data_IF_624886271766
#
_entry.id   IF_624886271766
#
_cell.length_a   1.000
_cell.length_b   1.000
_cell.length_c   1.000
_cell.angle_alpha   90.00
_cell.angle_beta   90.00
_cell.angle_gamma   90.00
#
_symmetry.space_group_name_H-M   'P 1'
#
loop_
_entity.id
_entity.type
_entity.pdbx_description
1 polymer ?
#
# COMPACT_ATOMS: atom_id res chain seq x y z
N UNK A 1 -2.93 -17.77 -8.22
CA UNK A 1 -1.67 -17.82 -7.46
C UNK A 1 -1.81 -18.51 -5.80
N UNK A 2 -2.85 -17.30 -4.92
CA UNK A 2 -3.14 -18.05 -3.47
C UNK A 2 -3.69 -19.39 -3.69
N UNK A 3 -4.71 -19.74 -4.71
CA UNK A 3 -4.92 -20.85 -4.15
C UNK A 3 -4.64 -22.30 -4.66
N UNK A 4 -3.63 -22.14 -5.72
CA UNK A 4 -2.65 -23.17 -5.73
C UNK A 4 -1.47 -23.16 -4.59
N UNK A 5 -0.98 -22.36 -4.27
CA UNK A 5 -0.52 -22.27 -2.91
C UNK A 5 -1.13 -22.69 -1.81
N UNK A 6 -1.99 -22.61 -1.61
CA UNK A 6 -3.36 -23.39 -0.34
C UNK A 6 -3.54 -24.54 -0.69
N UNK A 7 -3.59 -25.13 -1.80
CA UNK A 7 -3.70 -26.51 -2.26
C UNK A 7 -2.58 -27.14 -2.66
N UNK A 8 -1.50 -27.11 -2.65
CA UNK A 8 -0.38 -27.51 -2.51
C UNK A 8 0.10 -27.69 -0.98
N UNK A 9 0.12 -26.17 -0.33
CA UNK A 9 -0.21 -26.21 1.35
C UNK A 9 -0.80 -27.70 1.53
N UNK A 10 -2.18 -28.16 1.37
CA UNK A 10 -2.73 -28.76 1.68
C UNK A 10 -2.85 -30.53 1.58
N UNK A 11 -2.61 -30.30 0.36
CA UNK A 11 -2.19 -31.79 -0.55
C UNK A 11 -1.15 -31.95 -0.55
N UNK A 12 -0.22 -31.26 -1.09
CA UNK A 12 1.51 -32.07 -1.49
C UNK A 12 2.13 -30.91 -0.60
N UNK A 13 2.25 -31.30 0.77
CA UNK A 13 2.71 -30.34 1.83
C UNK A 13 4.45 -30.65 1.98
N UNK A 14 5.16 -30.05 1.59
CA UNK A 14 6.96 -29.83 1.50
C UNK A 14 7.22 -28.22 2.75
N UNK A 15 7.96 -28.45 3.32
CA UNK A 15 8.41 -27.15 3.68
C UNK A 15 8.98 -26.01 2.81
N UNK A 16 8.99 -26.04 1.44
CA UNK A 16 9.50 -25.68 0.54
C UNK A 16 8.02 -24.46 0.53
N UNK A 17 6.80 -24.96 0.81
CA UNK A 17 5.29 -23.93 0.43
C UNK A 17 5.86 -22.81 1.29
N UNK A 18 6.19 -22.24 2.58
CA UNK A 18 6.61 -21.66 3.35
C UNK A 18 7.63 -20.26 2.38
N UNK A 19 8.36 -20.71 1.13
CA UNK A 19 9.45 -19.73 0.21
C UNK A 19 7.99 -19.50 -0.92
N UNK A 20 7.11 -20.87 -1.17
CA UNK A 20 6.09 -20.24 -2.07
C UNK A 20 5.33 -19.54 -1.45
N UNK A 21 5.09 -19.32 -0.19
CA UNK A 21 3.60 -18.20 0.83
C UNK A 21 5.18 -16.71 0.56
N UNK A 22 6.16 -16.53 0.65
CA UNK A 22 6.79 -15.50 0.23
C UNK A 22 6.80 -14.99 -0.73
N UNK A 23 6.94 -15.86 -1.89
CA UNK A 23 7.03 -15.85 -3.60
C UNK A 23 5.86 -14.92 -3.69
N UNK A 24 4.57 -15.32 -3.72
CA UNK A 24 3.29 -15.10 -3.97
C UNK A 24 2.49 -14.27 -2.62
N UNK A 25 3.02 -14.06 -1.77
CA UNK A 25 2.91 -12.63 -1.11
C UNK A 25 3.77 -11.37 -1.88
N UNK A 26 5.28 -12.14 -2.02
CA UNK A 26 5.58 -10.41 -3.07
C UNK A 26 5.28 -9.81 -4.65
N UNK A 27 4.34 -11.30 -5.10
CA UNK A 27 3.73 -11.35 -6.36
C UNK A 27 2.28 -10.93 -5.97
N UNK A 28 1.51 -10.91 -4.56
CA UNK A 28 -0.01 -10.31 -4.82
C UNK A 28 0.65 -9.03 -3.90
N UNK A 29 1.74 -8.59 -3.71
CA UNK A 29 1.85 -6.97 -2.84
C UNK A 29 2.31 -6.18 -4.30
N UNK A 30 3.32 -6.56 -5.16
CA UNK A 30 3.64 -6.03 -6.28
C UNK A 30 3.17 -5.80 -7.42
N UNK A 31 2.08 -6.58 -7.41
CA UNK A 31 1.18 -6.65 -8.58
C UNK A 31 -0.65 -6.58 -8.57
N UNK A 32 -0.61 -7.61 -7.44
CA UNK A 32 -2.32 -7.92 -7.06
C UNK A 32 -2.95 -6.56 -6.61
N UNK A 33 -2.17 -6.04 -5.25
CA UNK A 33 -2.60 -4.86 -4.43
C UNK A 33 -2.78 -3.73 -5.33
N UNK A 34 -1.83 -3.37 -6.41
CA UNK A 34 -1.54 -2.79 -6.62
C UNK A 34 -2.78 -2.32 -7.93
N UNK A 35 -2.97 -3.28 -8.89
CA UNK A 35 -4.03 -3.21 -9.18
C UNK A 35 -5.64 -2.96 -8.75
N UNK A 36 -5.37 -3.55 -7.67
CA UNK A 36 -6.70 -3.67 -6.28
C UNK A 36 -7.02 -2.28 -6.08
N UNK A 37 -5.73 -1.69 -5.95
CA UNK A 37 -6.05 -0.13 -5.40
C UNK A 37 -6.64 0.88 -6.71
N UNK A 38 -6.22 0.73 -7.74
CA UNK A 38 -6.49 1.27 -9.22
C UNK A 38 -7.92 0.89 -9.24
N UNK A 39 -8.37 -0.51 -9.08
CA UNK A 39 -9.53 -0.37 -9.59
C UNK A 39 -10.38 -0.66 -8.18
N UNK A 40 -9.97 -0.26 -7.37
CA UNK A 40 -11.22 -0.04 -5.96
C UNK A 40 -11.44 1.66 -6.14
N UNK A 41 -10.95 2.71 -7.02
CA UNK A 41 -11.36 3.80 -7.36
C UNK A 41 -12.21 4.12 -8.10
N UNK A 42 -12.70 3.14 -9.16
CA UNK A 42 -13.86 2.68 -10.23
C UNK A 42 -15.26 3.12 -9.18
N UNK A 43 -15.89 2.99 -9.98
CA UNK A 43 -17.22 3.28 -9.47
C UNK A 43 -17.79 2.19 -8.56
N UNK A 44 -18.24 2.59 -7.04
CA UNK A 44 -18.42 1.52 -6.46
C UNK A 44 -19.69 0.78 -7.05
N UNK A 45 -19.32 -0.76 -6.54
CA UNK A 45 -20.75 -2.15 -7.35
C UNK A 45 -20.37 -2.45 -8.80
N UNK A 46 -18.94 -1.78 -9.35
CA UNK A 46 -18.93 -2.27 -10.60
C UNK A 46 -18.29 -3.22 -10.51
N UNK A 47 -17.98 -4.00 -11.63
CA UNK A 47 -17.10 -5.07 -12.12
C UNK A 47 -15.74 -5.04 -11.42
N UNK A 48 -14.66 -3.45 -11.74
CA UNK A 48 -13.85 -3.59 -11.11
C UNK A 48 -13.65 -3.56 -9.66
N UNK A 49 -15.02 -2.67 -9.25
CA UNK A 49 -14.57 -2.38 -7.87
C UNK A 49 -14.86 -3.24 -6.94
N UNK A 50 -15.58 -5.04 -7.82
CA UNK A 50 -15.87 -6.27 -6.71
C UNK A 50 -14.47 -6.90 -7.32
N UNK A 51 -13.78 -6.68 -8.55
CA UNK A 51 -12.61 -6.92 -8.74
C UNK A 51 -11.28 -7.15 -7.49
N UNK A 52 -11.21 -5.39 -7.39
CA UNK A 52 -10.11 -4.89 -6.52
C UNK A 52 -10.97 -5.46 -4.98
N UNK A 53 -12.08 -5.76 -4.46
CA UNK A 53 -12.14 -6.36 -3.22
C UNK A 53 -12.15 -7.92 -2.95
N UNK A 54 -12.16 -8.30 -4.15
CA UNK A 54 -11.43 -10.16 -4.22
C UNK A 54 -10.07 -10.09 -4.05
N UNK A 55 -9.66 -9.18 -4.87
CA UNK A 55 -8.02 -9.02 -4.55
C UNK A 55 -7.37 -9.16 -3.25
N UNK A 56 -7.69 -8.04 -2.61
CA UNK A 56 -8.03 -7.20 -1.17
C UNK A 56 -8.30 -8.65 -0.38
N UNK A 57 -9.28 -9.29 -0.45
CA UNK A 57 -9.73 -10.65 0.58
C UNK A 57 -8.36 -12.03 -0.22
N UNK A 58 -7.90 -12.06 -1.04
CA UNK A 58 -6.69 -12.72 -1.13
C UNK A 58 -5.46 -12.40 -0.91
N UNK A 59 -5.42 -11.28 0.50
CA UNK A 59 -4.31 -10.65 1.06
C UNK A 59 -4.51 -10.06 2.53
N UNK A 60 -6.14 -10.39 2.93
CA UNK A 60 -6.69 -10.29 3.92
C UNK A 60 -7.02 -9.11 4.76
N UNK A 61 -6.94 -7.80 3.01
CA UNK A 61 -6.93 -6.38 3.90
C UNK A 61 -8.18 -5.61 3.02
N UNK A 62 -9.35 -6.35 2.64
CA UNK A 62 -10.42 -5.05 2.50
C UNK A 62 -10.70 -4.22 3.16
N UNK A 63 -10.31 -3.46 4.36
CA UNK A 63 -10.54 -2.22 4.84
C UNK A 63 -9.72 -1.52 3.90
N UNK A 64 -8.89 -1.28 3.43
CA UNK A 64 -8.22 -0.51 2.96
C UNK A 64 -8.77 0.16 1.57
N UNK A 65 -9.91 -0.23 0.54
CA UNK A 65 -10.84 0.46 -0.12
C UNK A 65 -11.46 1.31 1.08
N UNK A 66 -12.13 1.29 1.60
CA UNK A 66 -12.56 1.90 2.52
C UNK A 66 -11.52 3.53 2.82
N UNK A 67 -10.79 2.73 3.79
CA UNK A 67 -9.33 3.28 3.77
C UNK A 67 -8.79 4.60 2.90
N UNK A 68 -8.19 4.48 2.25
CA UNK A 68 -8.00 4.70 0.88
C UNK A 68 -8.60 5.93 0.81
N UNK A 69 -9.67 5.84 -0.04
CA UNK A 69 -10.73 6.01 -0.48
C UNK A 69 -11.26 7.34 0.29
N UNK A 70 -11.66 7.04 1.56
CA UNK A 70 -12.43 8.05 2.36
C UNK A 70 -11.82 8.36 3.74
N UNK A 71 -10.22 8.04 3.94
CA UNK A 71 -9.71 8.59 5.02
C UNK A 71 -8.40 9.16 4.61
N UNK A 72 -7.50 8.56 3.53
CA UNK A 72 -5.84 9.00 3.27
C UNK A 72 -6.33 9.96 2.07
N UNK A 73 -7.15 10.13 0.72
CA UNK A 73 -6.97 10.87 0.10
C UNK A 73 -7.67 12.09 0.20
N UNK A 74 -8.46 12.14 1.84
CA UNK A 74 -9.07 13.58 2.00
C UNK A 74 -7.66 14.08 2.80
N UNK A 75 -6.88 13.25 4.00
CA UNK A 75 -5.92 13.73 4.87
C UNK A 75 -4.71 13.48 4.32
N UNK A 76 -3.90 13.04 3.53
CA UNK A 76 -2.90 12.97 3.01
C UNK A 76 -1.77 13.85 3.21
N UNK A 77 -0.73 13.60 3.58
CA UNK A 77 0.26 14.58 4.41
C UNK A 77 0.13 15.27 5.91
N UNK A 78 -0.74 15.08 6.10
CA UNK A 78 -1.48 15.44 7.52
C UNK A 78 -1.37 14.64 8.52
N UNK A 79 -0.55 15.03 10.07
CA UNK A 79 -0.82 14.07 10.95
C UNK A 79 -1.83 13.28 11.04
N UNK A 80 -2.97 13.53 10.89
CA UNK A 80 -4.23 12.81 11.47
C UNK A 80 -4.05 11.30 10.25
N UNK A 81 -3.83 11.21 9.20
CA UNK A 81 -3.47 10.14 8.51
C UNK A 81 -2.59 9.12 9.20
N UNK A 82 -2.94 7.98 8.99
CA UNK A 82 -2.60 6.93 9.35
C UNK A 82 -1.10 6.55 8.44
N UNK A 83 -0.98 6.71 6.98
CA UNK A 83 -0.09 6.07 6.49
C UNK A 83 1.01 7.14 5.97
N UNK A 84 0.72 8.94 6.20
CA UNK A 84 1.33 9.84 6.32
C UNK A 84 2.64 9.52 7.37
N UNK A 85 4.05 9.29 6.97
CA UNK A 85 5.14 9.70 8.05
C UNK A 85 6.08 10.32 7.95
N UNK A 86 5.84 11.27 9.20
CA UNK A 86 7.19 12.35 9.41
C UNK A 86 8.76 11.86 9.39
N UNK A 87 9.31 13.28 8.74
CA UNK A 87 10.95 12.80 9.09
C UNK A 87 11.35 11.99 10.65
N UNK A 88 12.04 11.11 10.08
CA UNK A 88 12.54 10.32 11.29
C UNK A 88 11.88 9.18 11.76
N UNK A 89 10.65 8.71 10.89
CA UNK A 89 10.14 7.53 11.49
C UNK A 89 11.09 6.57 10.23
N UNK A 90 11.25 5.91 10.98
CA UNK A 90 11.59 4.26 10.37
C UNK A 90 10.42 3.42 10.33
N UNK A 91 11.08 2.68 9.29
CA UNK A 91 9.51 1.44 8.51
C UNK A 91 9.15 0.43 9.16
N UNK A 92 9.95 0.60 10.33
CA UNK A 92 8.88 -0.58 11.40
C UNK A 92 8.53 -0.42 12.38
N UNK A 93 8.42 0.53 12.81
CA UNK A 93 7.33 1.20 13.58
C UNK A 93 6.21 1.87 13.14
N UNK A 94 7.00 2.66 11.72
CA UNK A 94 5.39 3.05 10.83
C UNK A 94 4.72 1.67 10.40
N UNK A 95 5.07 0.70 9.95
CA UNK A 95 4.06 -0.70 9.76
C UNK A 95 3.51 -0.96 10.91
N UNK A 96 3.90 -1.17 12.27
CA UNK A 96 3.16 -1.53 13.49
C UNK A 96 2.29 -0.60 13.81
N UNK A 97 2.32 0.55 13.31
CA UNK A 97 1.33 1.80 13.87
C UNK A 97 0.33 1.89 12.95
N UNK A 98 0.26 1.91 11.38
CA UNK A 98 -0.06 2.46 10.68
C UNK A 98 -1.55 1.44 10.58
N UNK A 99 -1.45 0.11 10.41
CA UNK A 99 -2.61 -0.98 10.23
C UNK A 99 -3.27 -0.88 11.60
N UNK A 100 -3.52 -0.53 12.46
CA UNK A 100 -4.85 -0.47 13.01
C UNK A 100 -5.25 1.12 12.99
N UNK A 101 -4.26 2.22 12.44
CA UNK A 101 -4.80 3.08 12.81
C UNK A 101 -5.72 3.16 11.95
N UNK A 102 -5.30 2.81 9.89
CA UNK A 102 -5.92 2.59 9.23
C UNK A 102 -7.60 1.98 9.42
N UNK A 103 -7.19 0.73 9.58
CA UNK A 103 -8.91 0.15 10.38
C UNK A 103 -9.82 1.03 10.98
N UNK A 104 -8.88 2.12 12.13
CA UNK A 104 -9.91 2.92 12.81
C UNK A 104 -10.39 3.63 12.09
N UNK A 105 -9.52 4.07 11.69
CA UNK A 105 -10.11 5.60 10.59
C UNK A 105 -11.32 5.13 9.58
N UNK A 106 -11.24 4.12 8.88
CA UNK A 106 -12.03 3.17 7.57
C UNK A 106 -13.02 3.02 8.81
N UNK A 107 -13.59 2.86 9.76
CA UNK A 107 -14.30 2.19 10.88
C UNK A 107 -15.23 3.68 11.16
N UNK A 108 -14.60 4.99 11.45
CA UNK A 108 -15.20 5.93 11.61
C UNK A 108 -16.04 6.25 9.99
N UNK A 109 -15.03 6.02 9.82
CA UNK A 109 -15.93 6.72 7.61
C UNK A 109 -16.66 5.61 7.50
N UNK A 110 -16.79 4.56 7.24
CA UNK A 110 -17.67 3.75 7.06
C UNK A 110 -18.06 2.18 8.25
N UNK A 111 -18.40 2.11 8.86
CA UNK A 111 -18.56 1.53 10.10
C UNK A 111 -19.31 0.34 9.92
N UNK A 112 -20.30 0.56 8.98
CA UNK A 112 -21.21 -0.95 8.34
C UNK A 112 -20.47 -2.01 7.30
N UNK A 113 -19.61 -1.07 6.01
CA UNK A 113 -18.50 -1.88 5.63
C UNK A 113 -17.23 -2.43 5.97
N UNK A 114 -16.73 -2.10 6.80
CA UNK A 114 -15.78 -2.25 7.94
C UNK A 114 -16.05 -3.66 8.42
N UNK A 115 -17.48 -3.79 9.11
CA UNK A 115 -17.91 -4.94 9.73
C UNK A 115 -18.25 -5.82 9.27
N UNK A 116 -18.55 -5.90 8.17
CA UNK A 116 -18.87 -6.40 7.16
C UNK A 116 -17.25 -7.22 6.33
N UNK A 117 -16.53 -6.20 6.21
CA UNK A 117 -15.25 -7.17 5.87
C UNK A 117 -14.56 -7.42 7.05
N UNK A 118 -14.24 -7.49 8.08
CA UNK A 118 -14.11 -7.78 9.10
C UNK A 118 -14.83 -9.39 9.47
N UNK A 119 -15.83 -9.26 9.68
CA UNK A 119 -16.34 -10.54 9.55
C UNK A 119 -16.35 -11.57 8.48
N UNK A 120 -16.16 -11.21 6.95
CA UNK A 120 -15.75 -12.12 6.26
C UNK A 120 -14.28 -12.58 6.29
N UNK A 121 -13.76 -11.70 6.53
CA UNK A 121 -12.37 -12.17 6.60
C UNK A 121 -12.19 -13.23 7.92
N UNK A 122 -12.90 -12.87 9.26
CA UNK A 122 -12.71 -13.60 10.28
C UNK A 122 -13.08 -15.20 9.73
N UNK A 123 -14.55 -15.38 9.28
CA UNK A 123 -15.01 -16.50 8.59
C UNK A 123 -14.01 -16.90 7.68
N UNK A 124 -13.06 -16.46 6.91
CA UNK A 124 -12.23 -16.84 6.19
C UNK A 124 -11.21 -17.46 6.83
N UNK A 125 -10.78 -16.61 7.85
CA UNK A 125 -9.39 -17.82 8.43
C UNK A 125 -10.06 -18.58 9.44
N UNK A 126 -11.20 -18.38 10.07
CA UNK A 126 -11.58 -19.90 10.56
C UNK A 126 -12.04 -20.84 10.34
N UNK A 127 -12.57 -21.14 8.56
CA UNK A 127 -12.76 -22.02 7.75
C UNK A 127 -11.19 -22.31 7.62
N UNK A 128 -10.01 -21.88 6.91
CA UNK A 128 -8.79 -22.46 6.90
C UNK A 128 -8.03 -23.02 8.26
N UNK A 129 -8.53 -22.18 9.29
CA UNK A 129 -7.67 -22.93 10.77
C UNK A 129 -8.30 -24.49 10.34
N UNK A 130 -9.90 -24.46 10.60
CA UNK A 130 -10.72 -25.92 10.76
C UNK A 130 -10.22 -26.68 9.51
N UNK A 131 -9.70 -26.23 8.18
CA UNK A 131 -9.40 -27.27 7.32
C UNK A 131 -7.66 -27.43 7.92
N UNK A 132 -7.13 -26.84 8.02
CA UNK A 132 -5.78 -26.94 8.41
C UNK A 132 -4.75 -25.83 9.25
N UNK A 133 -4.18 -26.17 10.55
CA UNK A 133 -3.26 -25.09 10.58
C UNK A 133 -2.07 -24.76 10.37
N UNK A 134 -1.61 -25.59 9.18
CA UNK A 134 -0.93 -24.96 7.90
C UNK A 134 -1.08 -24.11 6.98
N UNK A 135 -2.50 -24.78 6.34
CA UNK A 135 -3.59 -24.01 5.23
C UNK A 135 -2.96 -22.16 5.59
N UNK A 136 -3.47 -22.14 7.11
CA UNK A 136 -3.68 -20.99 7.61
C UNK A 136 -2.57 -20.29 7.99
N UNK A 137 -1.44 -20.57 8.28
CA UNK A 137 -0.23 -20.50 8.06
C UNK A 137 0.62 -19.81 7.39
N UNK A 138 0.36 -20.54 5.76
CA UNK A 138 0.90 -20.35 4.78
C UNK A 138 0.38 -19.27 4.16
N UNK A 139 -0.80 -19.08 4.19
CA UNK A 139 -1.79 -17.81 3.63
C UNK A 139 -1.85 -16.71 4.64
N UNK A 140 -1.59 -16.72 5.87
CA UNK A 140 -0.68 -15.41 6.88
C UNK A 140 0.31 -15.02 6.54
N UNK A 141 1.24 -15.47 6.25
CA UNK A 141 2.42 -15.35 6.26
C UNK A 141 2.60 -14.64 4.37
N UNK A 142 1.92 -15.15 3.36
CA UNK A 142 1.81 -14.81 1.92
C UNK A 142 0.95 -13.01 2.01
N UNK A 143 -0.19 -12.99 2.76
CA UNK A 143 -0.82 -11.83 3.14
C UNK A 143 -0.15 -10.69 3.80
N UNK A 144 0.70 -11.14 4.86
CA UNK A 144 2.11 -10.30 5.58
C UNK A 144 3.06 -10.02 4.95
N UNK A 145 3.44 -10.30 3.97
CA UNK A 145 4.47 -10.09 3.09
C UNK A 145 3.87 -9.23 1.73
N UNK A 146 2.49 -9.22 1.16
CA UNK A 146 1.77 -8.23 0.35
C UNK A 146 1.57 -7.03 1.31
N UNK A 147 0.40 -6.97 2.41
CA UNK A 147 0.65 -5.56 3.19
C UNK A 147 2.02 -4.81 3.34
N UNK A 148 2.94 -5.92 3.62
CA UNK A 148 4.48 -5.28 4.13
C UNK A 148 4.54 -4.63 2.78
N UNK A 149 4.53 -5.12 1.72
CA UNK A 149 4.80 -4.50 0.31
C UNK A 149 3.94 -2.80 0.62
N UNK A 150 2.75 -2.62 0.36
CA UNK A 150 1.41 -1.86 0.58
C UNK A 150 1.93 -0.76 1.49
N UNK A 151 2.58 -0.97 2.54
CA UNK A 151 2.63 -0.20 3.28
C UNK A 151 3.72 0.55 3.47
N UNK A 152 4.85 -0.42 3.09
CA UNK A 152 6.17 0.09 2.67
C UNK A 152 6.16 1.38 1.08
N UNK A 153 5.39 1.02 0.42
CA UNK A 153 4.88 2.20 -0.77
C UNK A 153 4.15 3.18 -0.26
N UNK A 154 3.22 3.01 0.74
CA UNK A 154 2.50 4.28 1.20
C UNK A 154 3.54 4.94 2.25
N UNK A 155 4.66 4.88 2.80
CA UNK A 155 5.36 4.92 3.62
C UNK A 155 6.45 6.06 3.07
N UNK A 156 7.36 5.52 1.99
CA UNK A 156 8.05 5.93 1.12
C UNK A 156 7.04 7.09 0.29
N UNK A 157 6.37 7.47 -0.09
CA UNK A 157 5.10 8.04 -1.02
C UNK A 157 5.10 9.25 -0.20
N UNK A 158 4.99 9.06 1.20
CA UNK A 158 4.49 10.21 1.67
C UNK A 158 5.73 10.99 3.08
N UNK A 159 6.82 10.19 2.78
CA UNK A 159 7.74 10.29 3.70
C UNK A 159 7.78 11.86 3.69
N UNK A 160 7.99 12.48 5.62
CA UNK A 160 8.82 13.70 5.62
C UNK A 160 7.51 14.36 5.34
N UNK A 161 6.76 14.49 4.00
CA UNK A 161 6.06 15.58 3.52
C UNK A 161 4.75 15.72 4.32
N UNK A 162 4.54 17.38 4.91
CA UNK A 162 3.73 17.18 5.99
C UNK A 162 3.10 18.76 4.95
N UNK A 163 1.67 18.79 5.01
CA UNK A 163 0.66 20.04 4.94
C UNK A 163 0.39 20.61 6.15
N UNK A 164 0.17 21.59 6.08
CA UNK A 164 -0.16 23.13 6.58
C UNK A 164 -1.60 22.86 7.29
N UNK A 165 -2.15 23.62 8.53
CA UNK A 165 -3.48 23.62 8.54
C UNK A 165 -4.36 24.34 7.89
N UNK A 166 -5.26 24.14 7.14
CA UNK A 166 -5.91 25.02 6.16
C UNK A 166 -5.38 24.79 4.43
N UNK A 167 -4.04 24.42 4.48
CA UNK A 167 -3.27 24.37 3.52
C UNK A 167 -4.24 23.39 2.14
N UNK A 168 -3.92 23.49 1.14
CA UNK A 168 -4.65 22.56 0.22
C UNK A 168 -4.22 21.64 -0.01
N UNK A 169 -3.69 20.65 -0.63
CA UNK A 169 -3.22 19.40 -1.10
C UNK A 169 -2.75 19.87 -2.44
N UNK A 170 -1.27 19.94 -2.87
CA UNK A 170 -0.85 20.19 -3.64
C UNK A 170 0.20 18.78 -4.30
N UNK A 171 0.96 18.98 -5.25
CA UNK A 171 1.58 17.90 -5.70
C UNK A 171 3.32 17.54 -4.84
N UNK A 172 3.38 19.08 -4.15
CA UNK A 172 4.40 19.05 -3.34
C UNK A 172 4.77 17.94 -2.02
N UNK A 173 3.22 17.69 -1.56
CA UNK A 173 3.36 16.90 -0.50
C UNK A 173 3.59 15.32 -0.82
N UNK A 174 3.46 14.64 -2.12
CA UNK A 174 4.11 13.48 -2.30
C UNK A 174 4.78 13.15 -2.93
N UNK A 175 5.77 12.18 -2.75
CA UNK A 175 7.29 11.89 -3.42
C UNK A 175 6.57 11.48 -5.02
N UNK A 176 7.16 11.88 -6.06
CA UNK A 176 7.01 11.04 -6.94
C UNK A 176 8.20 10.39 -7.78
N UNK A 177 7.85 9.35 -8.55
CA UNK A 177 8.92 8.44 -9.10
C UNK A 177 8.95 8.37 -10.93
N UNK A 178 9.97 8.97 -11.49
CA UNK A 178 9.90 8.67 -13.23
C UNK A 178 10.57 7.26 -13.54
N UNK A 179 11.28 7.04 -12.52
CA UNK A 179 11.93 5.73 -13.01
C UNK A 179 11.44 4.72 -13.67
N UNK A 180 11.07 4.38 -14.56
CA UNK A 180 10.42 3.46 -15.81
C UNK A 180 10.34 1.99 -15.23
N UNK A 181 11.34 1.52 -14.85
CA UNK A 181 10.79 0.18 -14.24
C UNK A 181 9.64 0.24 -12.95
N UNK A 182 9.85 1.32 -11.93
CA UNK A 182 8.81 1.48 -11.00
C UNK A 182 7.40 1.79 -11.61
N UNK A 183 7.73 2.60 -12.47
CA UNK A 183 6.51 3.36 -13.30
C UNK A 183 5.94 1.80 -13.92
N UNK A 184 6.19 1.03 -14.60
CA UNK A 184 5.52 0.13 -15.94
C UNK A 184 5.11 -1.34 -14.47
N UNK A 185 6.31 -1.49 -13.37
CA UNK A 185 5.47 -2.62 -12.72
C UNK A 185 4.59 -2.40 -12.05
N UNK A 186 4.50 -1.12 -11.34
CA UNK A 186 3.48 -0.34 -10.59
C UNK A 186 2.19 0.42 -10.86
N UNK A 187 2.11 0.35 -12.53
CA UNK A 187 1.09 0.90 -12.81
C UNK A 187 0.86 1.95 -13.26
N UNK A 188 1.53 2.66 -13.05
CA UNK A 188 2.13 4.12 -13.18
C UNK A 188 1.68 4.75 -11.52
N UNK A 189 1.51 4.25 -11.06
CA UNK A 189 1.36 4.46 -9.60
C UNK A 189 2.93 5.72 -8.68
N UNK A 190 3.54 5.14 -8.95
CA UNK A 190 4.73 6.16 -8.72
C UNK A 190 4.44 7.66 -9.53
N UNK A 191 3.39 8.06 -9.97
CA UNK A 191 3.37 9.17 -10.62
C UNK A 191 2.00 9.29 -9.02
N UNK A 192 2.25 9.18 -8.35
CA UNK A 192 1.60 9.61 -6.59
C UNK A 192 0.86 10.85 -6.86
N UNK A 193 1.66 11.87 -6.70
CA UNK A 193 0.84 13.35 -6.83
C UNK A 193 -0.46 13.08 -7.85
N UNK A 194 -0.22 13.04 -9.26
CA UNK A 194 -1.21 12.85 -10.07
C UNK A 194 -2.94 12.13 -9.76
N UNK A 195 -2.13 11.04 -9.48
CA UNK A 195 -3.24 9.98 -8.18
C UNK A 195 -4.15 10.58 -7.12
N UNK A 196 -2.83 11.30 -6.06
CA UNK A 196 -4.19 11.81 -5.02
C UNK A 196 -4.58 13.49 -5.36
N UNK A 197 -3.90 13.94 -6.59
CA UNK A 197 -4.51 15.48 -6.99
C UNK A 197 -6.23 14.81 -7.74
N UNK A 198 -5.79 13.92 -8.63
CA UNK A 198 -7.32 13.39 -9.40
C UNK A 198 -7.52 11.53 -9.35
N UNK A 199 -7.60 10.84 -8.18
CA UNK A 199 -7.57 9.89 -8.00
C UNK A 199 -8.69 8.77 -8.90
N UNK A 200 -9.63 9.68 -9.71
CA UNK A 200 -10.70 8.96 -10.62
C UNK A 200 -10.03 8.47 -12.03
N UNK A 201 -8.58 9.58 -11.98
CA UNK A 201 -7.77 9.40 -13.43
C UNK A 201 -7.30 7.80 -13.95
N UNK A 202 -7.80 7.22 -14.65
CA UNK A 202 -7.16 6.03 -14.82
C UNK A 202 -5.43 5.86 -14.81
N UNK A 203 -4.82 5.08 -14.23
CA UNK A 203 -3.25 4.86 -14.30
C UNK A 203 -2.58 5.18 -15.37
N UNK A 204 -3.33 5.07 -16.92
CA UNK A 204 -2.26 5.14 -17.89
C UNK A 204 -2.66 6.13 -18.20
N UNK A 205 -3.33 7.03 -17.96
CA UNK A 205 -3.37 8.65 -18.33
C UNK A 205 -2.80 9.20 -16.58
N UNK A 206 -2.06 8.93 -16.12
CA UNK A 206 -1.39 10.24 -14.55
C UNK A 206 -0.69 10.97 -15.31
N UNK A 207 -0.44 11.83 -14.81
CA UNK A 207 0.65 13.07 -15.94
C UNK A 207 2.16 12.85 -14.78
N UNK A 208 3.25 13.41 -14.82
CA UNK A 208 3.78 14.08 -14.06
C UNK A 208 3.96 15.49 -13.68
N UNK A 209 4.34 15.61 -12.06
CA UNK A 209 3.83 16.80 -11.58
C UNK A 209 5.79 17.35 -11.25
N UNK A 210 6.50 18.35 -12.17
CA UNK A 210 7.65 19.40 -11.98
C UNK A 210 7.84 19.26 -10.47
N UNK A 211 6.56 20.62 -10.08
CA UNK A 211 6.59 20.98 -8.80
C UNK A 211 6.62 19.78 -7.33
N UNK A 212 6.95 18.36 -7.87
CA UNK A 212 6.56 16.87 -6.71
C UNK A 212 8.39 17.15 -6.17
N UNK A 213 8.77 16.67 -5.68
CA UNK A 213 9.57 16.02 -4.88
C UNK A 213 9.67 14.69 -5.38
N UNK A 214 11.37 14.30 -5.76
CA UNK A 214 11.81 12.86 -6.72
C UNK A 214 12.04 12.02 -5.77
N UNK A 215 11.72 10.84 -6.24
CA UNK A 215 12.26 9.66 -5.31
C UNK A 215 13.83 9.69 -5.93
N UNK A 216 14.93 9.15 -5.08
CA UNK A 216 16.32 9.62 -5.63
C UNK A 216 16.78 8.27 -6.25
N UNK A 217 15.98 6.82 -5.92
CA UNK A 217 16.32 5.52 -6.90
C UNK A 217 15.01 4.90 -7.35
N UNK A 218 14.34 5.35 -7.24
CA UNK A 218 12.90 4.49 -7.43
C UNK A 218 12.33 3.62 -6.37
N UNK A 219 11.21 2.88 -6.57
CA UNK A 219 10.72 2.12 -5.30
C UNK A 219 11.49 0.74 -4.69
N UNK A 220 12.22 0.32 -5.87
CA UNK A 220 12.98 -0.86 -5.66
C UNK A 220 14.34 -1.12 -4.89
N UNK A 221 14.72 0.09 -5.26
CA UNK A 221 15.93 0.32 -4.56
C UNK A 221 15.91 1.20 -3.10
N UNK A 222 14.70 1.64 -3.40
CA UNK A 222 14.22 2.45 -2.12
C UNK A 222 13.62 1.31 -1.15
N UNK A 223 13.12 0.53 -1.48
CA UNK A 223 12.94 -0.94 -0.62
C UNK A 223 13.87 -1.51 0.46
N UNK A 224 15.00 -1.31 -0.62
CA UNK A 224 16.37 -2.18 0.30
C UNK A 224 16.91 -1.15 1.41
N UNK A 225 16.79 0.05 1.16
CA UNK A 225 17.28 1.20 1.67
C UNK A 225 16.56 1.42 3.00
N UNK A 226 15.61 1.21 2.71
CA UNK A 226 14.41 1.88 4.14
C UNK A 226 14.73 0.81 5.13
N UNK A 227 14.92 -0.57 5.09
CA UNK A 227 15.23 -1.48 5.76
C UNK A 227 16.88 -1.12 6.92
N UNK A 228 17.42 -0.08 6.49
CA UNK A 228 18.35 0.46 6.65
C UNK A 228 18.12 2.17 6.86
N UNK A 229 17.14 2.43 8.35
CA UNK A 229 17.01 3.55 8.40
C UNK A 229 17.52 4.25 8.53
N UNK A 230 19.13 4.37 8.65
CA UNK A 230 19.76 5.70 8.67
C UNK A 230 20.05 6.21 7.24
N UNK A 231 20.05 5.26 6.99
CA UNK A 231 20.78 5.47 4.89
C UNK A 231 19.26 5.74 3.91
N UNK A 232 18.34 5.19 4.00
CA UNK A 232 17.01 5.69 4.07
C UNK A 232 16.86 7.50 4.26
N UNK A 233 16.96 7.71 5.81
CA UNK A 233 16.85 9.01 5.80
C UNK A 233 17.60 10.18 5.43
N UNK A 234 19.37 9.51 5.28
CA UNK A 234 20.07 10.22 4.88
C UNK A 234 19.90 10.45 3.20
N UNK A 235 19.48 9.63 2.40
CA UNK A 235 18.83 9.54 0.88
C UNK A 235 18.10 10.46 0.79
N UNK A 236 16.49 10.01 1.51
CA UNK A 236 15.08 10.86 1.19
C UNK A 236 15.42 12.20 1.68
N UNK A 237 16.65 12.87 2.95
CA UNK A 237 16.85 14.17 3.30
C UNK A 237 17.61 14.60 2.04
N UNK A 238 18.27 14.10 1.45
CA UNK A 238 19.24 14.67 0.53
C UNK A 238 18.50 15.13 -0.75
N UNK A 239 17.69 14.01 -1.31
CA UNK A 239 16.41 14.63 -2.20
C UNK A 239 15.59 15.77 -2.05
N UNK A 240 14.97 16.08 -0.86
CA UNK A 240 14.25 16.95 -0.20
C UNK A 240 15.23 18.54 -0.50
N UNK A 241 16.21 18.41 0.07
CA UNK A 241 17.06 19.69 0.01
C UNK A 241 17.72 19.98 -1.41
N UNK A 242 17.60 18.94 -2.56
CA UNK A 242 18.00 19.29 -3.44
C UNK A 242 16.38 19.85 -4.36
N UNK A 243 15.25 19.27 -4.06
CA UNK A 243 14.41 19.66 -4.46
C UNK A 243 13.95 21.33 -3.49
N UNK A 244 14.00 21.24 -2.67
CA UNK A 244 14.22 23.00 -1.73
C UNK A 244 14.56 23.66 -2.61
N UNK A 245 16.18 23.62 -3.29
CA UNK A 245 16.49 24.48 -3.81
C UNK A 245 15.93 24.64 -4.96
N UNK A 246 15.41 24.17 -5.96
CA UNK A 246 14.70 24.17 -7.61
C UNK A 246 14.04 25.26 -7.36
N UNK A 247 12.83 24.82 -5.73
CA UNK A 247 11.96 25.93 -5.62
C UNK A 247 11.75 27.06 -5.09
N UNK A 248 13.06 26.99 -4.30
CA UNK A 248 13.74 28.62 -3.71
C UNK A 248 13.42 29.44 -4.88
#
# INVERSE_FOLDING_TARGET
MVLVLLYTALVDYTPFVWLGAISVGLSSGASGIVTAHELGHRRPRSLSWWLSRLDLMCVLYLHFTVEHNHTHHKHWARPRDPTSSPWGRNVYYHFIRTIPLQIKGAYNAKPKDVKVSMIVQGIMLLTMLIISPIVLGVFLLQAFVAIYLLEFVNYLQHHGLVRQDGERANASHAWESRHRWSRWTLLELPLHPSHHLKSSTPYQKLDSHDESPQLPNGYYVMFWTALIPPLFHHRMKKSYNAYKQQVS
#
